data_IF_886313740779
#
_entry.id   IF_886313740779
#
_cell.length_a   1.000
_cell.length_b   1.000
_cell.length_c   1.000
_cell.angle_alpha   90.00
_cell.angle_beta   90.00
_cell.angle_gamma   90.00
#
_symmetry.space_group_name_H-M   'P 1'
#
loop_
_entity.id
_entity.type
_entity.pdbx_description
1 polymer ?
#
# COMPACT_ATOMS: atom_id res chain seq x y z
N UNK A 1 5.06 -0.11 38.83
CA UNK A 1 5.37 -0.06 38.01
C UNK A 1 5.39 -1.47 36.29
N UNK A 2 4.89 -2.63 36.89
CA UNK A 2 4.97 -3.47 36.17
C UNK A 2 3.53 -4.02 35.63
N UNK A 3 2.49 -3.21 35.63
CA UNK A 3 1.38 -2.96 35.07
C UNK A 3 1.19 -1.93 33.49
N UNK A 4 2.01 -0.87 33.88
CA UNK A 4 2.65 -0.22 32.60
C UNK A 4 3.28 -0.76 31.33
N UNK A 5 4.00 -1.68 31.77
CA UNK A 5 4.91 -2.04 30.88
C UNK A 5 3.89 -3.39 29.97
N UNK A 6 3.09 -4.38 30.90
CA UNK A 6 2.40 -4.93 30.17
C UNK A 6 1.40 -3.82 29.07
N UNK A 7 0.96 -2.98 29.62
CA UNK A 7 -0.13 -1.96 28.34
C UNK A 7 0.93 -1.30 27.25
N UNK A 8 1.93 -1.56 27.62
CA UNK A 8 2.66 -0.27 26.81
C UNK A 8 3.13 -1.92 25.30
N UNK A 9 3.10 -2.68 25.83
CA UNK A 9 3.98 -4.17 25.15
C UNK A 9 2.56 -4.24 23.94
N UNK A 10 1.68 -4.59 24.69
CA UNK A 10 0.34 -4.42 23.93
C UNK A 10 0.23 -3.84 23.16
N UNK A 11 0.19 -2.04 23.01
CA UNK A 11 -0.13 -1.46 21.99
C UNK A 11 1.26 -1.51 20.73
N UNK A 12 2.11 -1.40 21.00
CA UNK A 12 3.49 -1.75 20.26
C UNK A 12 3.49 -3.08 19.46
N UNK A 13 2.98 -4.03 20.19
CA UNK A 13 2.31 -5.15 19.10
C UNK A 13 1.08 -4.77 18.04
N UNK A 14 0.31 -4.22 18.12
CA UNK A 14 -0.56 -3.65 17.44
C UNK A 14 0.12 -2.73 16.21
N UNK A 15 1.16 -1.90 16.46
CA UNK A 15 1.99 -0.83 15.52
C UNK A 15 2.96 -1.90 14.76
N UNK A 16 3.14 -3.17 15.48
CA UNK A 16 3.89 -4.07 14.99
C UNK A 16 3.44 -5.06 13.57
N UNK A 17 2.28 -4.83 13.27
CA UNK A 17 1.94 -5.86 12.41
C UNK A 17 1.68 -4.95 11.10
N UNK A 18 2.66 -3.96 10.52
CA UNK A 18 2.91 -3.64 9.95
C UNK A 18 4.26 -4.10 8.25
N UNK A 19 3.80 -5.92 9.32
CA UNK A 19 4.73 -6.93 8.50
C UNK A 19 3.67 -7.10 7.17
N UNK A 20 2.03 -6.96 7.57
CA UNK A 20 1.67 -6.91 6.61
C UNK A 20 1.90 -6.49 5.01
N UNK A 21 1.95 -7.99 4.52
CA UNK A 21 2.75 -7.97 2.94
C UNK A 21 2.97 -6.01 2.54
N UNK A 22 3.72 -5.79 2.02
CA UNK A 22 3.91 -4.81 1.33
C UNK A 22 3.14 -5.15 -0.24
N UNK A 23 3.01 -6.00 -0.49
CA UNK A 23 2.32 -6.17 -1.98
C UNK A 23 0.81 -6.25 -1.39
N UNK A 24 0.11 -6.92 -0.12
CA UNK A 24 -0.90 -6.31 0.53
C UNK A 24 -1.66 -4.88 0.53
N UNK A 25 -0.74 -4.11 1.10
CA UNK A 25 -0.95 -2.62 0.90
C UNK A 25 -0.89 -1.78 -0.49
N UNK A 26 -0.05 -2.66 -1.10
CA UNK A 26 -0.10 -2.17 -2.78
C UNK A 26 -0.84 -2.24 -3.30
N UNK A 27 -1.28 -4.01 -3.45
CA UNK A 27 -2.72 -4.20 -3.85
C UNK A 27 -4.09 -3.28 -3.52
N UNK A 28 -4.21 -3.08 -2.45
CA UNK A 28 -5.29 -2.25 -1.77
C UNK A 28 -5.48 -1.09 -2.36
N UNK A 29 -3.99 -0.43 -2.09
CA UNK A 29 -4.08 0.87 -3.25
C UNK A 29 -4.08 1.38 -3.98
N UNK A 30 -3.84 0.48 -5.21
CA UNK A 30 -3.76 -0.45 -6.78
C UNK A 30 -5.35 -0.35 -7.32
N UNK A 31 -6.42 -1.03 -6.19
CA UNK A 31 -7.25 -1.42 -6.61
C UNK A 31 -8.00 0.16 -6.25
N UNK A 32 -7.56 1.02 -5.30
CA UNK A 32 -8.24 2.08 -4.81
C UNK A 32 -8.04 2.93 -5.84
N UNK A 33 -7.19 3.09 -6.73
CA UNK A 33 -6.36 4.00 -7.23
C UNK A 33 -6.63 4.12 -8.92
N UNK A 34 -7.21 2.45 -9.25
CA UNK A 34 -8.16 1.87 -10.53
C UNK A 34 -9.43 2.18 -10.41
N UNK A 35 -10.38 2.19 -9.49
CA UNK A 35 -11.79 2.70 -8.61
C UNK A 35 -11.94 3.99 -8.95
N UNK A 36 -10.65 5.25 -9.02
CA UNK A 36 -10.92 6.49 -8.78
C UNK A 36 -10.94 6.33 -10.71
N UNK A 37 -9.96 5.74 -11.54
CA UNK A 37 -10.33 5.99 -13.01
C UNK A 37 -11.55 5.60 -13.75
N UNK A 38 -12.02 5.04 -12.85
CA UNK A 38 -13.62 4.20 -13.43
C UNK A 38 -14.57 5.60 -13.12
N UNK A 39 -14.30 6.47 -12.31
CA UNK A 39 -15.22 7.56 -12.25
C UNK A 39 -14.75 8.64 -13.07
N UNK A 40 -13.80 8.83 -13.59
CA UNK A 40 -13.75 9.76 -14.80
C UNK A 40 -15.15 9.21 -15.93
N UNK A 41 -15.59 9.92 -16.58
CA UNK A 41 -16.82 10.18 -17.48
C UNK A 41 -16.18 10.08 -18.96
N UNK A 42 -15.35 10.83 -18.88
CA UNK A 42 -14.93 10.75 -20.53
C UNK A 42 -13.71 9.22 -20.82
N UNK A 43 -13.78 8.65 -21.89
CA UNK A 43 -13.42 7.54 -21.96
C UNK A 43 -11.87 6.95 -22.48
N UNK A 44 -11.10 8.53 -22.96
CA UNK A 44 -10.55 8.80 -23.46
C UNK A 44 -8.93 8.81 -22.25
N UNK A 45 -9.79 9.78 -21.49
CA UNK A 45 -9.28 10.18 -19.82
C UNK A 45 -8.78 8.40 -19.09
N UNK A 46 -10.13 7.80 -18.98
CA UNK A 46 -10.50 6.92 -18.23
C UNK A 46 -9.38 5.61 -18.92
N UNK A 47 -9.00 5.52 -20.02
CA UNK A 47 -8.00 5.00 -20.65
C UNK A 47 -6.77 5.19 -20.05
N UNK A 48 -6.53 6.39 -20.10
CA UNK A 48 -5.20 6.71 -20.02
C UNK A 48 -4.83 6.83 -18.28
N UNK A 49 -5.56 7.03 -17.48
CA UNK A 49 -5.46 6.92 -16.36
C UNK A 49 -5.47 5.27 -15.70
N UNK A 50 -6.31 4.61 -16.59
CA UNK A 50 -5.94 3.09 -16.48
C UNK A 50 -4.64 2.44 -16.25
N UNK A 51 -4.20 2.96 -17.74
CA UNK A 51 -3.05 2.57 -18.23
C UNK A 51 -1.85 3.43 -17.50
N UNK A 52 -2.00 4.11 -16.47
CA UNK A 52 -0.89 4.62 -15.53
C UNK A 52 -1.04 4.10 -14.20
N UNK A 53 -2.57 3.38 -13.84
CA UNK A 53 -2.98 2.84 -12.71
C UNK A 53 -2.32 1.27 -12.83
N UNK A 54 -1.92 0.79 -13.73
CA UNK A 54 -1.70 -1.01 -14.08
C UNK A 54 -0.18 -1.16 -13.82
N UNK A 55 0.35 -0.17 -13.40
CA UNK A 55 1.70 -0.69 -12.44
C UNK A 55 1.95 -1.90 -11.68
N UNK A 56 2.68 -2.77 -12.57
CA UNK A 56 2.33 -3.38 -11.50
C UNK A 56 3.79 -3.71 -10.01
N UNK A 57 3.12 -4.29 -9.35
CA UNK A 57 3.89 -4.17 -8.12
C UNK A 57 5.19 -4.88 -8.23
N UNK A 58 5.56 -5.64 -9.53
CA UNK A 58 7.17 -5.82 -9.38
C UNK A 58 7.85 -4.48 -9.94
N UNK A 59 7.21 -4.04 -10.63
CA UNK A 59 8.04 -2.81 -11.53
C UNK A 59 8.03 -1.94 -10.11
N UNK A 60 7.22 -1.65 -9.19
CA UNK A 60 7.12 -0.51 -8.22
C UNK A 60 8.42 -1.23 -7.40
N UNK A 61 8.59 -2.73 -7.22
CA UNK A 61 9.31 -3.29 -6.14
C UNK A 61 10.58 -2.93 -7.07
N UNK A 62 11.06 -2.91 -8.00
CA UNK A 62 12.27 -2.63 -9.14
C UNK A 62 12.72 -1.06 -8.76
N UNK A 63 11.70 -0.38 -8.69
CA UNK A 63 12.38 1.43 -8.62
C UNK A 63 12.80 1.40 -7.42
N UNK A 64 12.32 0.85 -5.85
CA UNK A 64 12.55 0.78 -4.99
C UNK A 64 14.10 0.62 -4.87
N UNK A 65 14.56 1.90 -4.20
CA UNK A 65 16.33 1.01 -4.09
C UNK A 65 16.35 0.36 -2.46
N UNK A 66 17.21 -0.73 -2.92
CA UNK A 66 17.58 -1.61 -2.24
C UNK A 66 17.52 -1.65 -0.22
N UNK A 67 17.40 -0.93 0.15
CA UNK A 67 17.74 -0.23 1.31
C UNK A 67 16.11 -0.04 2.07
N UNK A 68 14.83 -0.03 1.03
CA UNK A 68 13.85 0.42 1.54
C UNK A 68 12.88 -0.85 2.25
N UNK A 69 13.45 -2.02 2.63
CA UNK A 69 12.52 -2.99 2.98
C UNK A 69 13.84 -3.29 4.47
N UNK A 70 14.47 -2.33 5.21
CA UNK A 70 14.63 -2.89 6.14
C UNK A 70 14.81 -2.06 7.51
#
# INVERSE_FOLDING_TARGET
MQTHIRFTVAVAALLGGAACSSQQLYATGQSYQRQQCHRLADEADRNSCLSDADRSYEDYKRELPEGAAR
#
